data_IF_528733444743
#
_entry.id   IF_528733444743
#
_cell.length_a   1.000
_cell.length_b   1.000
_cell.length_c   1.000
_cell.angle_alpha   90.00
_cell.angle_beta   90.00
_cell.angle_gamma   90.00
#
_symmetry.space_group_name_H-M   'P 1'
#
loop_
_entity.id
_entity.type
_entity.pdbx_description
1 polymer ?
#
# COMPACT_ATOMS: atom_id res chain seq x y z
N UNK A 1 -21.78 26.08 2.05
CA UNK A 1 -21.96 24.93 1.54
C UNK A 1 -20.54 23.76 1.34
N UNK A 2 -20.53 23.08 1.77
CA UNK A 2 -19.79 21.63 1.87
C UNK A 2 -19.31 21.67 0.23
N UNK A 3 -17.47 21.39 0.29
CA UNK A 3 -17.31 20.83 -1.38
C UNK A 3 -16.65 19.20 -1.64
N UNK A 4 -17.75 19.02 -2.18
CA UNK A 4 -17.98 17.49 -2.75
C UNK A 4 -16.93 17.23 -3.20
N UNK A 5 -15.97 16.15 -3.41
CA UNK A 5 -14.96 15.23 -3.87
C UNK A 5 -15.81 14.56 -4.72
N UNK A 6 -15.28 14.31 -5.78
CA UNK A 6 -16.28 13.27 -7.08
C UNK A 6 -14.72 12.90 -7.60
N UNK A 7 -14.77 10.74 -7.45
CA UNK A 7 -13.86 10.46 -7.52
C UNK A 7 -14.17 10.62 -9.43
N UNK A 8 -12.89 10.44 -9.72
CA UNK A 8 -12.35 10.78 -11.44
C UNK A 8 -11.70 9.06 -11.82
N UNK A 9 -12.74 8.36 -12.67
CA UNK A 9 -12.61 7.77 -13.51
C UNK A 9 -11.40 7.60 -14.66
N UNK A 10 -10.90 6.84 -15.05
CA UNK A 10 -9.80 7.22 -16.22
C UNK A 10 -10.39 7.32 -17.11
N UNK A 11 -11.62 7.59 -18.02
CA UNK A 11 -11.87 7.99 -19.20
C UNK A 11 -12.20 9.94 -18.94
N UNK A 12 -12.73 10.18 -17.24
CA UNK A 12 -12.77 11.29 -17.07
C UNK A 12 -11.22 12.23 -17.39
N UNK A 13 -10.10 11.37 -16.57
CA UNK A 13 -8.74 12.05 -16.58
C UNK A 13 -8.19 11.97 -18.40
N UNK A 14 -8.78 11.23 -19.23
CA UNK A 14 -8.49 11.53 -20.92
C UNK A 14 -9.10 12.95 -21.23
N UNK A 15 -10.09 12.60 -20.96
CA UNK A 15 -11.11 13.97 -21.49
C UNK A 15 -10.55 15.21 -20.78
N UNK A 16 -9.95 15.29 -19.70
CA UNK A 16 -9.19 16.20 -18.55
C UNK A 16 -8.32 16.79 -19.03
N UNK A 17 -7.45 15.47 -20.09
CA UNK A 17 -6.09 15.89 -21.18
C UNK A 17 -6.51 16.27 -21.98
N UNK A 18 -7.33 16.22 -22.61
CA UNK A 18 -8.12 16.65 -24.27
C UNK A 18 -8.56 17.97 -24.03
N UNK A 19 -8.81 18.25 -23.70
CA UNK A 19 -9.08 19.72 -22.75
C UNK A 19 -8.31 20.69 -22.93
N UNK A 20 -7.24 19.91 -21.75
CA UNK A 20 -5.89 21.03 -21.87
C UNK A 20 -4.70 20.67 -23.08
N UNK A 21 -4.96 19.60 -23.39
CA UNK A 21 -4.31 19.74 -24.84
C UNK A 21 -4.89 20.74 -26.26
N UNK A 22 -6.09 21.01 -26.06
CA UNK A 22 -6.83 22.30 -27.30
C UNK A 22 -6.81 23.47 -26.21
N UNK A 23 -6.39 23.81 -25.44
CA UNK A 23 -5.54 25.12 -24.69
C UNK A 23 -6.64 25.71 -23.58
N UNK A 24 -7.74 24.63 -22.94
CA UNK A 24 -8.08 24.78 -21.85
C UNK A 24 -7.74 24.73 -20.96
N UNK A 25 -8.00 25.59 -19.86
CA UNK A 25 -7.63 25.94 -18.34
C UNK A 25 -8.34 24.83 -17.33
N UNK A 26 -6.88 24.71 -16.63
CA UNK A 26 -7.76 23.34 -15.94
C UNK A 26 -6.91 23.98 -14.30
N UNK A 27 -6.95 25.16 -13.56
CA UNK A 27 -6.65 25.52 -12.84
C UNK A 27 -7.05 25.43 -11.24
N UNK A 28 -8.77 25.34 -11.65
CA UNK A 28 -9.35 24.95 -10.95
C UNK A 28 -10.70 24.15 -10.95
N UNK A 29 -11.62 24.11 -10.12
CA UNK A 29 -12.91 23.43 -10.25
C UNK A 29 -14.14 24.39 -11.18
N UNK A 30 -13.80 24.94 -11.62
CA UNK A 30 -14.32 26.24 -12.46
C UNK A 30 -13.71 25.94 -13.98
N UNK A 31 -12.89 25.03 -13.89
CA UNK A 31 -12.06 25.22 -15.20
C UNK A 31 -12.44 24.13 -16.05
N UNK A 32 -13.13 22.95 -15.25
CA UNK A 32 -13.36 21.63 -16.04
C UNK A 32 -14.78 21.58 -17.04
N UNK A 33 -14.16 21.18 -17.99
CA UNK A 33 -16.14 21.20 -18.61
C UNK A 33 -17.07 20.59 -18.59
N UNK A 34 -18.13 21.08 -18.76
CA UNK A 34 -19.45 21.27 -18.50
C UNK A 34 -20.13 19.61 -18.38
N UNK A 35 -19.34 18.83 -20.10
CA UNK A 35 -19.25 17.80 -20.01
C UNK A 35 -19.30 16.66 -18.98
N UNK A 36 -17.98 17.32 -18.10
CA UNK A 36 -17.16 16.27 -17.41
C UNK A 36 -17.72 16.28 -16.27
N UNK A 37 -18.14 17.39 -15.77
CA UNK A 37 -19.54 17.45 -14.47
C UNK A 37 -20.27 16.88 -14.54
N UNK A 38 -21.54 16.78 -15.93
CA UNK A 38 -22.42 16.25 -15.72
C UNK A 38 -22.15 14.68 -16.07
N UNK A 39 -21.35 13.95 -16.46
CA UNK A 39 -21.09 12.88 -16.35
C UNK A 39 -20.95 12.26 -15.19
N UNK A 40 -20.04 13.02 -14.29
CA UNK A 40 -19.65 12.64 -12.58
C UNK A 40 -20.78 12.76 -11.82
N UNK A 41 -21.86 13.80 -12.02
CA UNK A 41 -23.19 14.20 -11.41
C UNK A 41 -23.97 12.52 -12.01
N UNK A 42 -24.02 12.19 -13.08
CA UNK A 42 -24.87 11.27 -13.26
C UNK A 42 -24.14 10.03 -12.49
N UNK A 43 -22.95 10.04 -13.08
CA UNK A 43 -22.77 8.36 -12.45
C UNK A 43 -22.49 8.47 -11.07
N UNK A 44 -22.21 9.48 -10.29
CA UNK A 44 -22.47 9.27 -8.57
C UNK A 44 -24.18 8.98 -8.32
N UNK A 45 -25.07 9.69 -9.17
CA UNK A 45 -26.55 9.14 -9.16
C UNK A 45 -27.18 7.71 -9.59
N UNK A 46 -26.26 7.23 -10.40
CA UNK A 46 -26.79 5.87 -10.80
C UNK A 46 -26.05 5.05 -9.39
N UNK A 47 -24.45 5.35 -9.32
CA UNK A 47 -24.06 4.56 -7.65
C UNK A 47 -24.92 5.01 -6.50
N UNK A 48 -25.93 5.78 -6.46
CA UNK A 48 -26.22 6.00 -5.37
C UNK A 48 -27.68 5.34 -5.79
N UNK A 49 -28.27 5.09 -6.53
CA UNK A 49 -29.61 4.41 -6.97
C UNK A 49 -29.03 2.95 -7.22
N UNK A 50 -28.17 2.09 -7.48
CA UNK A 50 -27.62 0.90 -7.49
C UNK A 50 -27.71 0.37 -5.99
N UNK A 51 -27.53 1.38 -5.13
CA UNK A 51 -27.35 0.51 -3.23
C UNK A 51 -28.68 0.49 -2.86
N UNK A 52 -30.03 0.96 -3.62
CA UNK A 52 -31.21 1.10 -3.52
C UNK A 52 -31.84 -0.15 -4.10
N UNK A 53 -31.70 -0.67 -4.96
CA UNK A 53 -32.21 -1.95 -5.31
C UNK A 53 -31.67 -3.32 -4.72
N UNK A 54 -32.15 -3.77 -4.27
CA UNK A 54 -31.52 -5.15 -2.92
C UNK A 54 -31.37 -6.45 -3.98
N UNK A 55 -30.13 -6.86 -3.26
CA UNK A 55 -30.41 -8.27 -2.82
C UNK A 55 -29.41 -9.04 -2.35
N UNK A 56 -30.04 -10.28 -1.61
CA UNK A 56 -29.17 -11.19 -0.50
C UNK A 56 -28.20 -12.18 -1.43
N UNK A 57 -26.92 -12.66 -0.56
CA UNK A 57 -26.69 -13.79 -1.21
C UNK A 57 -24.97 -13.47 -2.08
N UNK A 58 -23.97 -13.52 -0.94
CA UNK A 58 -22.41 -13.60 -1.26
C UNK A 58 -22.16 -14.39 0.43
N UNK A 59 -22.05 -15.67 0.30
CA UNK A 59 -21.43 -16.58 1.02
C UNK A 59 -20.25 -15.87 2.30
N UNK A 60 -20.30 -15.34 3.22
CA UNK A 60 -18.83 -15.17 4.08
C UNK A 60 -19.17 -14.21 5.22
N UNK A 61 -18.90 -15.18 5.96
CA UNK A 61 -19.32 -14.37 7.79
C UNK A 61 -19.33 -12.33 8.32
N UNK A 62 -20.38 -12.43 8.01
CA UNK A 62 -21.37 -11.02 8.58
C UNK A 62 -20.10 -10.84 10.14
N UNK A 63 -19.31 -10.47 10.04
CA UNK A 63 -18.14 -9.65 11.15
C UNK A 63 -19.18 -8.58 11.71
N UNK A 64 -19.54 -8.80 13.17
CA UNK A 64 -20.21 -7.25 13.67
C UNK A 64 -19.20 -6.37 13.80
N UNK A 65 -19.43 -5.18 13.77
CA UNK A 65 -18.47 -3.88 13.50
C UNK A 65 -18.02 -3.85 14.51
N UNK A 66 -16.58 -4.13 14.60
CA UNK A 66 -15.34 -3.84 15.45
C UNK A 66 -16.06 -2.38 15.99
N UNK A 67 -16.55 -1.72 17.46
CA UNK A 67 -16.19 -0.85 18.57
C UNK A 67 -14.73 -0.52 18.86
N UNK A 68 -14.15 0.73 18.33
CA UNK A 68 -12.34 0.67 18.56
C UNK A 68 -12.91 2.18 19.80
N UNK A 69 -12.92 1.53 20.80
CA UNK A 69 -13.20 2.88 22.19
C UNK A 69 -11.45 3.47 22.55
N UNK A 70 -10.90 4.09 21.48
CA UNK A 70 -10.11 4.92 22.32
C UNK A 70 -10.39 5.42 23.67
N UNK A 71 -10.26 5.09 24.58
CA UNK A 71 -9.88 5.75 25.52
C UNK A 71 -8.09 6.35 25.62
N UNK A 72 -8.20 7.48 25.84
CA UNK A 72 -7.39 8.45 26.42
C UNK A 72 -6.85 8.19 27.81
N UNK A 73 -6.71 6.81 28.07
CA UNK A 73 -6.07 6.28 29.18
C UNK A 73 -5.12 7.51 29.86
N UNK A 74 -5.69 8.46 31.25
CA UNK A 74 -4.74 9.46 31.95
C UNK A 74 -4.35 8.19 32.79
N UNK A 75 -3.32 8.08 33.23
CA UNK A 75 -2.50 7.80 34.06
C UNK A 75 -2.69 6.56 35.33
N UNK A 76 -3.11 5.36 35.55
CA UNK A 76 -2.78 5.48 36.77
C UNK A 76 -2.03 3.74 36.69
N UNK A 77 -1.04 3.83 37.50
CA UNK A 77 -0.56 2.15 37.81
C UNK A 77 -0.97 1.25 39.06
N UNK A 78 -1.21 -0.07 38.15
CA UNK A 78 -1.81 -1.40 39.38
C UNK A 78 -1.09 -2.43 38.52
N UNK A 79 -0.05 -3.12 38.95
CA UNK A 79 0.40 -4.75 39.12
C UNK A 79 -0.35 -5.53 38.21
N UNK A 80 -0.10 -6.00 37.05
CA UNK A 80 -0.39 -7.53 36.97
C UNK A 80 1.07 -8.46 37.07
N UNK A 81 1.00 -9.03 37.77
CA UNK A 81 2.31 -10.09 37.81
C UNK A 81 2.25 -11.35 37.18
N UNK A 82 3.41 -11.11 36.07
CA UNK A 82 3.89 -12.24 35.09
C UNK A 82 5.29 -12.86 35.53
N UNK A 83 4.75 -13.80 36.38
CA UNK A 83 5.47 -15.04 36.32
C UNK A 83 6.53 -15.23 35.24
N UNK A 84 7.58 -14.79 35.19
CA UNK A 84 9.12 -15.80 34.94
C UNK A 84 9.02 -16.05 33.76
N UNK A 85 9.37 -15.15 32.39
CA UNK A 85 10.21 -15.42 31.40
C UNK A 85 11.54 -14.53 31.91
N UNK A 86 12.64 -14.88 32.00
CA UNK A 86 13.62 -14.64 32.48
C UNK A 86 14.27 -13.73 31.56
N UNK A 87 14.66 -12.29 32.14
CA UNK A 87 15.09 -11.18 31.51
C UNK A 87 16.63 -11.24 31.12
N UNK A 88 16.70 -10.24 29.95
CA UNK A 88 17.94 -9.36 29.88
C UNK A 88 17.79 -8.53 28.70
N UNK A 89 17.45 -7.53 28.31
CA UNK A 89 17.39 -6.19 28.99
C UNK A 89 16.77 -5.79 28.04
N UNK A 90 15.85 -4.40 28.88
CA UNK A 90 15.55 -3.12 28.25
C UNK A 90 15.28 -2.53 27.17
N UNK A 91 13.75 -2.66 26.97
CA UNK A 91 13.35 -1.94 25.81
C UNK A 91 13.57 -0.67 26.60
N UNK A 92 15.22 0.17 26.82
CA UNK A 92 14.52 1.92 26.80
C UNK A 92 14.64 2.24 25.72
N UNK A 93 13.34 2.84 25.37
CA UNK A 93 12.44 4.20 25.35
C UNK A 93 13.06 4.21 23.21
N UNK A 94 12.66 3.23 22.56
CA UNK A 94 13.20 3.12 21.10
C UNK A 94 12.99 4.55 20.75
N UNK A 95 13.94 5.33 20.49
CA UNK A 95 14.42 6.34 19.81
C UNK A 95 13.41 6.09 18.53
N UNK A 96 12.70 7.27 18.32
CA UNK A 96 11.80 7.10 16.92
C UNK A 96 12.96 6.66 15.59
N UNK A 97 12.77 5.80 14.93
CA UNK A 97 13.78 5.55 14.11
C UNK A 97 14.07 6.34 12.88
N UNK A 98 14.94 7.02 13.12
CA UNK A 98 15.11 7.84 12.09
C UNK A 98 15.36 7.27 10.66
N UNK A 99 14.70 6.60 10.34
CA UNK A 99 15.10 6.42 8.54
C UNK A 99 15.06 7.53 7.44
N UNK A 100 15.81 7.91 7.22
CA UNK A 100 16.08 9.42 6.21
C UNK A 100 15.09 8.62 5.25
N UNK A 101 14.64 9.29 4.96
CA UNK A 101 13.32 9.38 3.41
C UNK A 101 12.37 8.24 3.63
N UNK A 102 11.20 7.81 2.44
CA UNK A 102 10.19 7.16 2.48
C UNK A 102 10.95 5.80 3.06
N UNK A 103 10.36 4.69 4.00
CA UNK A 103 11.32 3.78 4.41
C UNK A 103 11.03 2.27 3.55
N UNK A 104 10.57 2.61 2.70
CA UNK A 104 10.41 1.73 1.44
C UNK A 104 12.06 2.08 0.61
N UNK A 105 12.08 3.11 0.19
CA UNK A 105 13.27 3.78 -0.81
C UNK A 105 14.71 3.39 -0.04
N UNK A 106 14.40 3.67 1.41
CA UNK A 106 15.77 3.85 2.11
C UNK A 106 16.18 2.41 2.92
N UNK A 107 14.65 1.13 2.76
CA UNK A 107 14.99 -0.40 2.68
C UNK A 107 15.70 -0.73 1.45
N UNK A 108 15.51 -0.36 -0.01
CA UNK A 108 15.27 -0.73 -0.97
C UNK A 108 17.03 -0.41 -1.23
N UNK A 109 17.36 1.21 -1.30
CA UNK A 109 18.92 1.18 -1.35
C UNK A 109 20.02 0.85 -0.48
N UNK A 110 19.94 0.57 0.78
CA UNK A 110 20.31 -0.82 1.58
C UNK A 110 20.87 -2.15 1.09
N UNK A 111 19.64 -2.79 1.04
CA UNK A 111 19.58 -3.88 0.22
C UNK A 111 20.13 -3.87 -0.81
N UNK A 112 20.10 -2.76 -2.37
CA UNK A 112 20.95 -3.11 -3.20
C UNK A 112 22.23 -2.80 -3.03
N UNK A 113 22.84 -2.14 -2.20
CA UNK A 113 23.81 -1.53 -1.61
C UNK A 113 25.05 -3.10 -1.42
N UNK A 114 24.27 -3.57 -0.31
CA UNK A 114 24.79 -4.79 0.00
C UNK A 114 24.89 -6.03 -1.46
N UNK A 115 23.98 -5.99 -2.33
CA UNK A 115 23.70 -6.93 -3.75
C UNK A 115 25.01 -6.72 -4.37
N UNK A 116 25.33 -5.29 -4.70
CA UNK A 116 26.80 -4.98 -5.61
C UNK A 116 27.64 -5.20 -4.67
N UNK A 117 28.22 -4.57 -3.40
CA UNK A 117 29.05 -5.31 -3.14
C UNK A 117 29.79 -6.69 -2.48
N UNK A 118 28.21 -7.62 -2.65
CA UNK A 118 28.74 -9.12 -2.75
C UNK A 118 28.50 -9.48 -4.38
N UNK A 119 27.75 -8.91 -5.30
CA UNK A 119 28.20 -9.49 -6.76
C UNK A 119 27.11 -10.06 -6.78
N UNK A 120 26.01 -9.92 -6.22
CA UNK A 120 24.65 -10.54 -6.26
C UNK A 120 23.47 -10.09 -7.24
N UNK A 121 22.82 -10.80 -7.99
CA UNK A 121 22.29 -9.76 -8.96
C UNK A 121 20.77 -10.11 -8.56
N UNK A 122 19.63 -9.90 -9.16
CA UNK A 122 18.05 -9.84 -8.44
C UNK A 122 17.88 -12.42 -9.22
N UNK A 123 18.26 -12.48 -9.96
CA UNK A 123 18.40 -13.30 -10.44
C UNK A 123 19.10 -14.69 -9.52
N UNK A 124 20.27 -14.64 -9.02
CA UNK A 124 20.95 -15.60 -7.58
C UNK A 124 20.04 -15.04 -6.70
N UNK A 125 19.43 -14.05 -6.14
CA UNK A 125 18.48 -13.60 -5.14
C UNK A 125 17.45 -14.62 -5.23
N UNK A 126 16.83 -14.25 -6.48
CA UNK A 126 15.73 -15.26 -6.78
C UNK A 126 16.24 -16.75 -6.91
N UNK A 127 16.94 -17.24 -7.36
CA UNK A 127 17.42 -18.83 -7.21
C UNK A 127 17.50 -19.24 -5.37
N UNK A 128 18.71 -18.47 -5.16
CA UNK A 128 18.66 -19.08 -3.69
C UNK A 128 17.59 -18.80 -2.61
N UNK A 129 16.46 -17.74 -2.61
CA UNK A 129 15.63 -17.04 -1.91
C UNK A 129 15.85 -17.33 -0.26
N UNK A 130 17.07 -17.19 0.02
CA UNK A 130 17.42 -17.04 1.28
C UNK A 130 17.72 -15.76 2.24
N UNK A 131 16.42 -15.44 2.58
CA UNK A 131 16.80 -14.26 3.68
C UNK A 131 17.81 -13.99 4.72
N UNK A 132 18.21 -15.20 5.00
CA UNK A 132 19.48 -15.27 6.37
C UNK A 132 20.81 -14.43 5.92
N UNK A 133 21.23 -14.66 4.44
CA UNK A 133 21.93 -13.78 4.18
C UNK A 133 22.51 -12.33 4.19
N UNK A 134 20.92 -11.97 3.70
CA UNK A 134 20.98 -9.99 4.14
C UNK A 134 20.90 -9.99 5.64
N UNK A 135 20.64 -11.16 6.57
CA UNK A 135 20.34 -10.97 7.65
C UNK A 135 22.14 -10.58 7.99
N UNK A 136 22.84 -11.33 7.91
CA UNK A 136 24.06 -11.86 8.65
C UNK A 136 24.83 -10.44 7.61
N UNK A 137 24.43 -9.84 6.88
CA UNK A 137 24.86 -8.58 6.51
C UNK A 137 24.46 -7.43 7.26
N UNK A 138 23.67 -7.26 8.06
CA UNK A 138 22.91 -6.41 8.81
C UNK A 138 21.93 -5.85 8.18
N UNK A 139 21.16 -6.35 7.22
CA UNK A 139 19.91 -6.60 7.13
C UNK A 139 18.65 -6.95 8.01
N UNK A 140 17.99 -5.48 8.26
CA UNK A 140 16.93 -6.47 9.77
C UNK A 140 15.91 -7.50 8.72
N UNK A 141 15.54 -8.49 9.72
CA UNK A 141 14.66 -9.59 9.57
C UNK A 141 13.35 -9.38 8.53
N UNK A 142 12.69 -8.51 9.13
CA UNK A 142 11.12 -7.78 8.51
C UNK A 142 11.67 -7.85 7.03
N UNK A 143 12.74 -6.60 6.65
CA UNK A 143 13.14 -6.70 5.52
C UNK A 143 13.45 -7.60 4.57
N UNK A 144 14.19 -8.28 5.09
CA UNK A 144 15.15 -9.34 4.40
C UNK A 144 14.01 -10.17 3.81
N UNK A 145 13.03 -10.58 4.59
CA UNK A 145 11.91 -11.71 4.53
C UNK A 145 11.10 -10.44 3.11
N UNK A 146 10.67 -9.58 2.98
CA UNK A 146 9.63 -8.97 2.17
C UNK A 146 10.51 -8.66 1.07
N UNK A 147 11.84 -8.16 0.99
CA UNK A 147 12.62 -8.42 0.15
C UNK A 147 13.16 -9.06 -0.69
N UNK A 148 12.99 -10.72 -0.42
CA UNK A 148 12.81 -11.60 -1.11
C UNK A 148 11.80 -12.62 -1.37
N UNK A 149 11.23 -12.48 -0.46
CA UNK A 149 9.05 -12.66 -1.19
C UNK A 149 9.11 -11.97 -2.26
N UNK A 150 8.87 -10.64 -2.15
CA UNK A 150 8.77 -9.63 -3.26
C UNK A 150 9.29 -10.00 -4.43
N UNK A 151 10.49 -10.49 -4.41
CA UNK A 151 11.51 -10.62 -5.20
C UNK A 151 10.39 -12.19 -6.00
N UNK A 152 10.24 -13.01 -5.34
CA UNK A 152 9.66 -14.31 -5.82
C UNK A 152 8.32 -14.31 -6.83
N UNK A 153 7.94 -13.10 -5.91
CA UNK A 153 6.29 -12.98 -6.47
C UNK A 153 6.34 -11.85 -7.56
N UNK A 154 6.77 -11.05 -7.67
CA UNK A 154 7.49 -10.26 -9.39
C UNK A 154 7.75 -11.30 -9.97
N UNK A 155 8.83 -12.07 -9.97
CA UNK A 155 9.29 -13.06 -10.89
C UNK A 155 8.02 -13.94 -11.68
N UNK A 156 6.82 -14.66 -10.73
CA UNK A 156 6.22 -15.76 -10.69
C UNK A 156 5.26 -14.90 -11.99
N UNK A 157 4.74 -13.66 -11.24
CA UNK A 157 3.92 -12.33 -12.05
C UNK A 157 4.51 -12.35 -13.46
N UNK A 158 5.80 -12.17 -13.37
CA UNK A 158 6.13 -11.69 -14.27
C UNK A 158 6.27 -13.12 -15.92
N UNK A 159 6.68 -14.54 -15.27
CA UNK A 159 6.30 -15.44 -16.08
C UNK A 159 5.03 -15.61 -16.51
N UNK A 160 4.11 -15.58 -15.67
CA UNK A 160 2.40 -15.46 -15.58
C UNK A 160 2.38 -14.75 -16.88
N UNK A 161 2.26 -13.54 -16.98
CA UNK A 161 2.88 -12.15 -17.88
C UNK A 161 2.93 -12.52 -19.07
N UNK A 162 3.93 -13.39 -19.16
CA UNK A 162 4.62 -13.66 -20.76
C UNK A 162 4.13 -14.98 -21.45
N UNK A 163 3.74 -15.81 -20.43
CA UNK A 163 3.10 -16.88 -21.11
C UNK A 163 1.97 -16.65 -21.37
N UNK A 164 0.83 -15.72 -20.89
CA UNK A 164 -0.24 -14.87 -21.60
C UNK A 164 -0.10 -14.45 -22.65
N UNK A 165 0.98 -13.68 -23.30
CA UNK A 165 1.63 -13.04 -24.40
C UNK A 165 1.82 -14.13 -25.34
N UNK A 166 2.55 -15.30 -25.20
CA UNK A 166 2.83 -16.58 -26.55
C UNK A 166 1.81 -17.56 -26.92
N UNK A 167 0.68 -17.22 -25.81
CA UNK A 167 -0.17 -17.84 -26.52
C UNK A 167 -1.75 -16.96 -27.04
N UNK A 168 -1.86 -15.81 -27.38
CA UNK A 168 -2.00 -14.83 -28.25
C UNK A 168 -1.58 -14.36 -29.81
#
# INVERSE_FOLDING_TARGET
>A
MGKRHYPLESHHIKRLISHFAEGGILESHKDVPEAVRDELYEEQKLEKSKRKGGQAVGTGVQYPPININVLLSQSTAHEIDLSAHKALGEWQALSPLNIPGPRDLAVDEYVYNVMLENGLDLEQVYKDQDPKFFIEKGVKIGIARHFVEDIGKWVKNVKKAVSVCETL
#
